data_IF_912250283126
#
_entry.id   IF_912250283126
#
_cell.length_a   1.000
_cell.length_b   1.000
_cell.length_c   1.000
_cell.angle_alpha   90.00
_cell.angle_beta   90.00
_cell.angle_gamma   90.00
#
_symmetry.space_group_name_H-M   'P 1'
#
loop_
_entity.id
_entity.type
_entity.pdbx_description
1 polymer ?
#
# COMPACT_ATOMS: atom_id res chain seq x y z
N UNK A 1 14.74 15.42 18.38
CA UNK A 1 15.44 14.94 17.78
C UNK A 1 14.95 14.29 15.88
N UNK A 2 15.59 15.05 15.27
CA UNK A 2 15.16 14.41 14.02
C UNK A 2 15.01 13.16 13.12
N UNK A 3 13.97 12.64 12.99
CA UNK A 3 13.95 11.04 11.97
C UNK A 3 14.44 10.68 11.08
N UNK A 4 14.23 12.09 10.16
CA UNK A 4 15.01 11.82 8.58
C UNK A 4 14.33 10.72 7.85
N UNK A 5 12.70 11.02 7.98
CA UNK A 5 11.54 11.21 7.31
C UNK A 5 11.35 9.07 7.24
N UNK A 6 11.92 9.06 8.56
CA UNK A 6 11.69 6.98 8.51
C UNK A 6 10.23 6.59 9.13
N UNK A 7 9.21 6.17 8.41
CA UNK A 7 8.09 6.07 8.71
C UNK A 7 7.64 4.30 9.29
N UNK A 8 6.85 4.50 10.13
CA UNK A 8 6.59 3.26 11.04
C UNK A 8 5.37 2.63 10.31
N UNK A 9 5.42 1.41 10.02
CA UNK A 9 4.97 0.72 9.32
C UNK A 9 3.39 0.02 9.74
N UNK A 10 2.48 0.13 9.52
CA UNK A 10 1.40 -0.88 10.15
C UNK A 10 0.52 -1.32 9.23
N UNK A 11 0.06 -3.09 9.20
CA UNK A 11 -0.74 -3.15 8.46
C UNK A 11 -2.00 -3.59 9.34
N UNK A 12 -3.05 -2.87 8.51
CA UNK A 12 -4.49 -2.74 9.01
C UNK A 12 -5.31 -3.89 9.71
N UNK A 13 -5.55 -4.22 10.39
CA UNK A 13 -6.04 -5.81 10.93
C UNK A 13 -7.04 -6.20 9.80
N UNK A 14 -8.20 -4.68 9.31
CA UNK A 14 -8.79 -5.60 7.75
C UNK A 14 -8.17 -5.88 7.07
N UNK A 15 -6.75 -5.44 6.79
CA UNK A 15 -6.04 -5.76 5.60
C UNK A 15 -5.17 -6.92 5.40
N UNK A 16 -4.67 -7.70 6.92
CA UNK A 16 -4.00 -8.69 7.44
C UNK A 16 -5.41 -9.95 7.05
N UNK A 17 -6.66 -9.48 7.85
CA UNK A 17 -7.68 -10.47 7.81
C UNK A 17 -7.97 -11.01 5.74
N UNK A 18 -8.48 -9.75 5.19
CA UNK A 18 -8.97 -10.17 4.27
C UNK A 18 -8.32 -10.07 2.61
N UNK A 19 -7.12 -9.87 3.11
CA UNK A 19 -6.03 -9.44 1.82
C UNK A 19 -5.05 -10.23 1.82
N UNK A 20 -4.01 -10.44 3.24
CA UNK A 20 -2.99 -11.04 3.23
C UNK A 20 -3.17 -12.31 3.72
N UNK A 21 -4.11 -12.69 4.13
CA UNK A 21 -3.88 -14.00 4.23
C UNK A 21 -4.17 -14.62 3.39
N UNK A 22 -4.66 -13.88 1.87
CA UNK A 22 -5.33 -15.03 0.43
C UNK A 22 -3.95 -14.79 -0.32
N UNK A 23 -2.65 -13.47 -0.04
CA UNK A 23 -2.10 -13.45 -1.10
C UNK A 23 -1.33 -14.75 -0.01
N UNK A 24 -1.11 -14.92 1.22
CA UNK A 24 0.35 -16.02 2.17
C UNK A 24 -0.38 -17.69 1.77
N UNK A 25 -1.83 -17.77 1.03
CA UNK A 25 -2.17 -18.83 1.13
C UNK A 25 -1.32 -19.61 -0.46
N UNK A 26 -1.39 -18.13 -1.44
CA UNK A 26 -1.25 -18.45 -2.81
C UNK A 26 0.61 -18.80 -3.46
N UNK A 27 1.06 -18.44 -2.15
CA UNK A 27 2.28 -18.58 -2.38
C UNK A 27 3.18 -19.03 -0.84
N UNK A 28 4.56 -19.82 -0.36
CA UNK A 28 5.08 -19.94 0.24
C UNK A 28 5.13 -19.29 0.82
N UNK A 29 5.37 -19.53 2.61
CA UNK A 29 5.15 -18.84 3.80
C UNK A 29 6.76 -17.61 3.56
N UNK A 30 7.85 -18.95 3.15
CA UNK A 30 9.15 -18.19 2.72
C UNK A 30 8.90 -16.61 1.84
N UNK A 31 8.09 -17.19 1.18
CA UNK A 31 8.11 -16.24 -0.28
C UNK A 31 7.49 -14.96 0.25
N UNK A 32 6.07 -15.20 0.73
CA UNK A 32 5.27 -13.72 1.56
C UNK A 32 5.70 -13.33 2.70
N UNK A 33 6.98 -13.63 3.57
CA UNK A 33 7.54 -13.00 4.42
C UNK A 33 8.79 -11.84 4.10
N UNK A 34 9.32 -12.89 3.03
CA UNK A 34 10.49 -11.86 2.60
C UNK A 34 9.69 -10.63 1.91
N UNK A 35 8.33 -10.67 0.98
CA UNK A 35 7.99 -9.71 0.27
C UNK A 35 7.45 -8.80 1.66
N UNK A 36 6.77 -9.36 2.56
CA UNK A 36 6.45 -8.24 3.80
C UNK A 36 7.43 -7.19 3.91
N UNK A 37 8.55 -8.32 4.41
CA UNK A 37 9.25 -7.42 4.95
C UNK A 37 10.65 -6.51 3.07
N UNK A 38 9.89 -6.90 2.25
CA UNK A 38 10.59 -5.41 1.16
C UNK A 38 9.43 -4.22 1.04
N UNK A 39 8.08 -4.58 1.05
CA UNK A 39 7.49 -4.10 1.41
C UNK A 39 7.71 -2.52 2.29
N UNK A 40 7.75 -3.33 3.98
CA UNK A 40 8.05 -2.38 5.00
C UNK A 40 9.33 -1.76 4.69
N UNK A 41 10.38 -2.28 4.08
CA UNK A 41 11.60 -1.52 3.80
C UNK A 41 11.05 -0.34 3.32
N UNK A 42 10.46 -0.82 1.86
CA UNK A 42 9.85 0.55 1.18
C UNK A 42 9.77 1.78 1.81
N UNK A 43 8.45 0.93 2.72
CA UNK A 43 7.78 2.30 2.90
C UNK A 43 8.01 2.58 4.32
N UNK A 44 8.90 2.34 5.07
CA UNK A 44 9.74 2.77 6.25
C UNK A 44 10.46 4.08 5.29
N UNK A 45 11.25 3.58 4.15
CA UNK A 45 11.96 5.03 3.42
C UNK A 45 10.91 5.35 2.28
N UNK A 46 9.75 5.91 2.35
CA UNK A 46 8.69 5.78 1.58
C UNK A 46 9.64 7.32 0.94
N UNK A 47 10.03 7.93 1.26
CA UNK A 47 10.42 9.57 0.92
C UNK A 47 11.25 9.47 -0.29
N UNK A 48 12.34 8.09 -0.42
CA UNK A 48 13.09 7.41 -1.30
C UNK A 48 12.50 7.60 -2.14
N UNK A 49 11.66 6.56 -2.31
CA UNK A 49 10.57 5.83 -3.53
C UNK A 49 9.87 6.38 -3.72
N UNK A 50 9.04 7.68 -3.31
CA UNK A 50 8.04 8.19 -3.98
C UNK A 50 7.82 8.98 -5.07
N UNK A 51 8.87 9.38 -5.43
CA UNK A 51 9.30 9.83 -6.85
C UNK A 51 10.22 8.79 -8.11
N UNK A 52 10.08 7.65 -7.62
CA UNK A 52 10.18 6.32 -8.49
C UNK A 52 9.28 5.75 -8.88
N UNK A 53 9.44 5.22 -9.91
CA UNK A 53 8.20 4.15 -10.50
C UNK A 53 7.69 3.15 -9.74
N UNK A 54 8.17 2.64 -8.14
CA UNK A 54 7.55 1.55 -7.15
C UNK A 54 6.50 2.43 -6.65
N UNK A 55 6.06 3.45 -6.67
CA UNK A 55 4.84 4.14 -5.60
C UNK A 55 4.17 5.28 -6.55
N UNK A 56 3.09 5.55 -6.77
CA UNK A 56 2.36 6.66 -7.32
C UNK A 56 1.53 7.19 -6.13
N UNK A 57 1.57 8.48 -6.11
CA UNK A 57 0.46 9.23 -4.98
C UNK A 57 -0.47 9.46 -6.36
N UNK A 58 -2.10 9.08 -5.55
CA UNK A 58 -3.09 9.26 -5.83
C UNK A 58 -3.42 10.57 -5.05
N UNK A 59 -3.90 10.63 -3.64
CA UNK A 59 -4.28 11.57 -3.22
C UNK A 59 -3.33 12.59 -2.07
N UNK A 60 -3.46 13.93 -2.26
CA UNK A 60 -2.99 14.82 -0.96
C UNK A 60 -3.80 15.73 -0.47
N UNK A 61 -3.48 15.76 0.75
CA UNK A 61 -4.56 16.78 1.72
C UNK A 61 -3.29 17.11 3.36
N UNK A 62 -3.73 17.96 3.71
CA UNK A 62 -2.87 18.66 5.10
C UNK A 62 -2.95 17.19 6.34
N UNK A 63 -3.63 15.94 5.93
CA UNK A 63 -3.74 15.19 6.57
C UNK A 63 -2.82 14.02 6.19
N UNK A 64 -2.08 13.59 5.01
CA UNK A 64 -1.16 13.19 4.76
C UNK A 64 -1.22 12.95 2.99
N UNK A 65 -1.25 11.32 2.82
CA UNK A 65 -1.09 10.71 1.34
C UNK A 65 -1.64 9.88 1.21
N UNK A 66 -3.01 9.38 -0.06
CA UNK A 66 -2.88 7.80 -0.22
C UNK A 66 -2.33 7.31 -1.91
N UNK A 67 -1.48 6.74 -1.49
CA UNK A 67 -0.35 5.84 -2.33
C UNK A 67 -1.00 4.59 -2.76
N UNK A 68 -0.11 4.47 -3.85
CA UNK A 68 -0.19 2.97 -4.68
C UNK A 68 0.76 2.27 -4.64
N UNK A 69 1.24 1.67 -4.09
CA UNK A 69 2.86 0.74 -4.24
C UNK A 69 2.71 -0.22 -4.88
N UNK A 70 3.65 -0.33 -5.94
CA UNK A 70 4.07 -1.49 -6.96
C UNK A 70 4.67 -2.60 -6.10
N UNK A 71 4.83 -3.67 -6.10
CA UNK A 71 5.34 -4.78 -5.38
C UNK A 71 5.08 -6.11 -6.16
N UNK A 72 6.69 -7.27 -5.88
CA UNK A 72 6.16 -8.66 -6.57
C UNK A 72 6.73 -9.37 -5.31
N UNK A 73 6.00 -10.15 -6.14
CA UNK A 73 6.17 -11.79 -4.41
C UNK A 73 7.62 -11.85 -4.75
N UNK A 74 8.13 -12.38 -3.65
CA UNK A 74 9.91 -12.85 -3.45
C UNK A 74 10.28 -13.75 -4.33
N UNK A 75 10.84 -14.21 -5.23
CA UNK A 75 11.32 -15.00 -5.44
C UNK A 75 10.54 -14.90 -7.46
N UNK A 76 10.04 -14.24 -7.64
CA UNK A 76 9.50 -14.06 -8.97
C UNK A 76 10.33 -13.21 -10.45
N UNK A 77 10.23 -13.00 -11.09
CA UNK A 77 10.71 -12.15 -12.25
C UNK A 77 10.56 -11.44 -12.10
N UNK A 78 9.50 -11.10 -12.35
CA UNK A 78 8.52 -9.46 -12.73
C UNK A 78 9.05 -8.49 -11.58
N UNK A 79 9.83 -7.29 -12.75
CA UNK A 79 9.39 -5.95 -11.77
C UNK A 79 8.33 -5.71 -10.94
N UNK A 80 8.43 -4.89 -10.10
CA UNK A 80 7.67 -4.15 -9.06
C UNK A 80 6.32 -3.85 -9.87
N UNK A 81 6.70 -2.73 -10.84
CA UNK A 81 5.95 -2.36 -11.80
C UNK A 81 4.78 -3.49 -12.79
N UNK A 82 5.62 -4.56 -13.51
CA UNK A 82 5.13 -5.20 -14.19
C UNK A 82 4.18 -6.37 -13.59
N UNK A 83 4.51 -6.59 -12.25
CA UNK A 83 3.75 -7.07 -10.95
C UNK A 83 2.38 -6.89 -11.84
N UNK A 84 1.44 -7.42 -11.11
CA UNK A 84 0.05 -7.03 -10.76
C UNK A 84 -0.32 -6.99 -9.43
N UNK A 85 0.87 -6.92 -8.59
CA UNK A 85 0.26 -6.55 -7.07
C UNK A 85 0.62 -4.93 -6.62
N UNK A 86 -0.21 -4.65 -6.05
CA UNK A 86 -0.66 -3.37 -5.75
C UNK A 86 -0.72 -3.48 -4.33
N UNK A 87 -0.49 -2.17 -3.56
CA UNK A 87 -0.68 -1.99 -2.39
C UNK A 87 -0.92 -0.87 -2.32
N UNK A 88 -2.22 0.01 -1.07
CA UNK A 88 -2.91 0.92 -1.32
C UNK A 88 -2.52 1.61 0.17
N UNK A 89 -1.91 2.64 0.58
CA UNK A 89 -1.17 3.23 1.77
C UNK A 89 -1.56 4.28 2.15
N UNK A 90 -1.95 4.62 3.52
CA UNK A 90 -2.53 5.72 3.89
C UNK A 90 -0.88 6.33 4.51
N UNK A 91 -0.46 7.26 3.95
CA UNK A 91 0.83 8.11 4.89
C UNK A 91 0.18 9.42 5.58
N UNK A 92 0.61 8.77 7.04
CA UNK A 92 0.33 10.02 8.23
C UNK A 92 1.56 11.07 7.83
N UNK A 93 2.05 11.92 7.43
CA UNK A 93 2.84 12.85 7.02
C UNK A 93 3.73 13.47 8.12
N UNK A 94 2.38 13.77 9.39
CA UNK A 94 3.17 14.57 10.43
C UNK A 94 3.37 13.73 11.91
N UNK A 95 2.30 12.17 12.05
CA UNK A 95 2.90 11.43 12.45
C UNK A 95 3.89 10.37 12.08
N UNK A 96 4.62 10.00 10.87
CA UNK A 96 5.18 9.34 10.03
C UNK A 96 4.63 7.91 9.78
N UNK A 97 3.63 7.76 10.05
CA UNK A 97 2.83 6.60 9.74
C UNK A 97 2.45 6.00 8.76
N UNK A 98 3.01 4.94 7.82
CA UNK A 98 2.69 4.06 6.75
C UNK A 98 1.24 3.23 7.43
N UNK A 99 0.46 3.23 6.92
CA UNK A 99 -0.81 2.62 7.42
C UNK A 99 -1.43 1.83 5.66
N UNK A 100 -1.00 0.58 5.42
CA UNK A 100 -1.23 -0.38 4.60
C UNK A 100 -2.74 -0.90 5.02
N UNK A 101 -3.84 -0.49 3.82
CA UNK A 101 -5.24 -0.27 3.96
C UNK A 101 -5.39 -1.39 2.85
N UNK A 102 -5.18 -1.73 2.11
CA UNK A 102 -5.19 -2.85 0.84
C UNK A 102 -4.05 -3.44 0.12
N UNK A 103 -4.07 -5.09 0.14
CA UNK A 103 -2.98 -5.21 -0.82
C UNK A 103 -3.83 -6.41 -2.14
N UNK A 104 -3.58 -6.40 -3.01
CA UNK A 104 -4.49 -7.06 -3.42
C UNK A 104 -3.49 -7.31 -5.37
N UNK A 105 -3.83 -7.87 -6.21
CA UNK A 105 -3.10 -8.19 -7.71
C UNK A 105 -4.86 -7.74 -8.34
N UNK A 106 -4.11 -7.40 -9.62
CA UNK A 106 -5.24 -6.50 -10.33
C UNK A 106 -5.86 -7.71 -10.84
N UNK A 107 -5.82 -8.97 -10.37
CA UNK A 107 -6.73 -10.10 -10.93
C UNK A 107 -8.05 -10.36 -10.09
N UNK A 108 -7.55 -9.33 -8.56
CA UNK A 108 -8.67 -9.19 -7.77
C UNK A 108 -9.57 -8.10 -7.90
N UNK A 109 -8.74 -6.97 -8.71
CA UNK A 109 -9.24 -5.75 -8.80
C UNK A 109 -8.81 -5.51 -10.12
N UNK A 110 -9.25 -4.77 -11.05
CA UNK A 110 -8.61 -5.06 -12.33
C UNK A 110 -9.43 -3.82 -13.29
N UNK A 111 -8.74 -3.35 -14.10
CA UNK A 111 -8.74 -2.76 -15.35
C UNK A 111 -10.28 -3.39 -15.95
N UNK A 112 -11.33 -2.23 -16.54
CA UNK A 112 -11.06 -0.99 -16.51
C UNK A 112 -11.08 0.10 -15.32
N UNK A 113 -11.56 -0.18 -14.27
CA UNK A 113 -11.53 0.55 -13.23
C UNK A 113 -11.07 0.38 -12.00
N UNK A 114 -9.82 -0.06 -11.55
CA UNK A 114 -9.14 -0.52 -11.02
C UNK A 114 -9.02 0.22 -10.04
N UNK A 115 -8.60 1.83 -10.45
CA UNK A 115 -8.54 2.72 -9.02
C UNK A 115 -10.16 2.80 -8.39
N UNK A 116 -11.12 3.26 -9.35
CA UNK A 116 -12.45 3.44 -8.80
C UNK A 116 -12.63 2.28 -7.77
N UNK A 117 -12.74 1.09 -8.23
CA UNK A 117 -13.29 -0.01 -7.34
C UNK A 117 -12.45 0.42 -5.84
N UNK A 118 -11.45 0.43 -5.95
CA UNK A 118 -10.23 0.31 -4.36
C UNK A 118 -10.76 1.16 -3.60
N UNK A 119 -11.05 2.50 -4.20
CA UNK A 119 -11.47 4.00 -3.79
C UNK A 119 -12.63 3.62 -2.96
N UNK A 120 -13.25 2.65 -3.30
CA UNK A 120 -14.67 2.65 -3.24
C UNK A 120 -14.73 0.94 -2.17
N UNK A 121 -13.77 0.47 -1.79
CA UNK A 121 -13.35 -0.32 -0.92
C UNK A 121 -12.87 0.63 0.79
N UNK A 122 -11.96 1.38 0.04
CA UNK A 122 -11.28 2.52 0.78
C UNK A 122 -12.66 2.86 1.90
N UNK A 123 -13.17 3.90 0.68
CA UNK A 123 -14.43 4.59 1.05
C UNK A 123 -15.07 3.74 2.06
N UNK A 124 -15.47 1.94 1.87
CA UNK A 124 -16.64 1.60 2.58
C UNK A 124 -15.67 1.19 4.28
N UNK A 125 -14.54 1.19 3.95
CA UNK A 125 -13.95 0.22 5.23
C UNK A 125 -13.10 1.27 6.22
N UNK A 126 -12.74 2.36 5.30
CA UNK A 126 -12.12 3.30 6.09
C UNK A 126 -12.74 4.76 5.71
N UNK A 127 -13.89 4.92 6.05
CA UNK A 127 -14.32 6.03 5.73
C UNK A 127 -13.24 7.16 6.48
N UNK A 128 -13.06 7.09 7.99
CA UNK A 128 -12.31 8.23 8.24
C UNK A 128 -11.12 8.50 8.07
N UNK A 129 -10.69 7.61 7.06
CA UNK A 129 -9.18 8.09 6.05
C UNK A 129 -10.17 9.28 5.04
N UNK A 130 -10.56 8.15 4.33
CA UNK A 130 -11.10 9.00 3.10
C UNK A 130 -11.29 10.37 3.30
N UNK A 131 -12.34 10.71 4.29
CA UNK A 131 -13.29 11.98 4.44
C UNK A 131 -11.90 13.06 4.93
N UNK A 132 -10.87 12.29 5.09
CA UNK A 132 -9.39 13.47 4.96
C UNK A 132 -9.18 13.77 3.84
N UNK A 133 -9.40 13.24 2.87
CA UNK A 133 -9.48 13.59 1.56
C UNK A 133 -10.46 14.33 0.92
N UNK A 134 -11.57 14.40 1.03
CA UNK A 134 -12.48 14.63 0.37
C UNK A 134 -12.57 16.50 0.68
N UNK A 135 -12.91 17.09 -0.78
CA UNK A 135 -12.70 18.41 -0.75
C UNK A 135 -13.81 19.04 0.07
N UNK A 136 -13.96 19.73 0.88
CA UNK A 136 -14.54 20.64 1.60
C UNK A 136 -15.32 21.24 0.71
#
# INVERSE_FOLDING_TARGET
>A
MYTSGRYLVQFDPYTERHYIKNIAKRHSDRQWQATRKSIEFVLEHIEKHILTDKAETIHVSDAGRIIKLYFKIAGTKDSAKRSSNRAVVFLNDKLCVARVLLIYSKEEICDPNETARWQKIVDDQFPEIMRKFSSR
#
